data_IF_683633610221
#
_entry.id   IF_683633610221
#
_cell.length_a   1.000
_cell.length_b   1.000
_cell.length_c   1.000
_cell.angle_alpha   90.00
_cell.angle_beta   90.00
_cell.angle_gamma   90.00
#
_symmetry.space_group_name_H-M   'P 1'
#
loop_
_entity.id
_entity.type
_entity.pdbx_description
1 polymer ?
#
# COMPACT_ATOMS: atom_id res chain seq x y z
N UNK A 1 5.89 9.85 14.30
CA UNK A 1 5.63 10.54 12.87
C UNK A 1 3.99 11.02 12.60
N UNK A 2 4.12 12.22 12.35
CA UNK A 2 2.84 12.38 11.10
C UNK A 2 2.64 11.78 10.21
N UNK A 3 1.25 10.94 10.14
CA UNK A 3 0.99 10.62 9.14
C UNK A 3 -0.57 11.12 8.38
N UNK A 4 -0.99 11.14 7.14
CA UNK A 4 -1.89 11.68 7.08
C UNK A 4 -2.93 10.27 6.17
N UNK A 5 -3.69 9.94 6.27
CA UNK A 5 -4.40 9.04 5.99
C UNK A 5 -5.26 9.15 4.40
N UNK A 6 -4.71 8.05 3.94
CA UNK A 6 -4.86 8.61 2.16
C UNK A 6 -6.42 7.50 1.62
N UNK A 7 -6.73 7.62 0.77
CA UNK A 7 -7.41 6.42 -0.56
C UNK A 7 -6.42 6.15 -1.58
N UNK A 8 -6.53 5.33 -2.45
CA UNK A 8 -6.52 4.63 -3.80
C UNK A 8 -7.50 5.20 -4.36
N UNK A 9 -7.06 6.52 -5.02
CA UNK A 9 -8.45 7.16 -5.48
C UNK A 9 -8.38 6.44 -7.11
N UNK A 10 -7.08 6.35 -8.11
CA UNK A 10 -7.82 5.65 -9.01
C UNK A 10 -6.06 4.74 -9.72
N UNK A 11 -6.56 4.06 -10.02
CA UNK A 11 -5.77 2.92 -11.21
C UNK A 11 -5.44 3.14 -12.51
N UNK A 12 -4.48 3.92 -12.88
CA UNK A 12 -4.62 4.09 -14.45
C UNK A 12 -3.43 3.17 -14.90
N UNK A 13 -3.84 2.41 -16.10
CA UNK A 13 -3.15 1.36 -17.05
C UNK A 13 -3.19 1.66 -18.11
N UNK A 14 -2.00 1.69 -18.92
CA UNK A 14 -2.15 2.11 -20.24
C UNK A 14 -1.23 1.00 -21.10
N UNK A 15 -2.03 0.70 -22.26
CA UNK A 15 -1.23 -0.17 -23.22
C UNK A 15 0.04 0.33 -23.96
N UNK A 16 0.76 -0.57 -24.00
CA UNK A 16 2.08 -0.50 -24.47
C UNK A 16 3.17 0.94 -24.38
N UNK A 17 4.12 0.73 -23.61
CA UNK A 17 5.13 1.84 -23.82
C UNK A 17 4.72 2.94 -22.44
N UNK A 18 3.19 3.19 -22.46
CA UNK A 18 2.75 4.50 -21.31
C UNK A 18 3.18 3.81 -20.21
N UNK A 19 3.35 5.15 -19.20
CA UNK A 19 3.30 4.23 -17.82
C UNK A 19 2.37 4.59 -16.87
N UNK A 20 2.24 3.47 -16.29
CA UNK A 20 1.00 3.16 -15.90
C UNK A 20 1.40 3.73 -14.22
N UNK A 21 0.37 3.97 -13.69
CA UNK A 21 0.31 4.56 -12.24
C UNK A 21 -1.10 4.44 -11.51
N UNK A 22 -0.59 4.65 -9.91
CA UNK A 22 -1.93 4.74 -9.17
C UNK A 22 -1.66 6.28 -8.00
N UNK A 23 -3.27 6.47 -8.01
CA UNK A 23 -3.48 7.93 -7.42
C UNK A 23 -3.84 7.88 -6.02
N UNK A 24 -3.05 8.56 -5.38
CA UNK A 24 -3.63 8.50 -3.91
C UNK A 24 -4.07 9.69 -3.32
N UNK A 25 -5.18 9.67 -2.67
CA UNK A 25 -5.43 11.21 -2.50
C UNK A 25 -6.05 11.30 -0.96
N UNK A 26 -5.64 12.26 -0.20
CA UNK A 26 -6.08 12.77 1.00
C UNK A 26 -7.70 12.40 1.51
N UNK A 27 -7.64 11.66 2.47
CA UNK A 27 -9.35 10.70 2.44
C UNK A 27 -10.14 12.42 3.24
N UNK A 28 -9.51 13.27 3.75
CA UNK A 28 -10.05 14.26 4.35
C UNK A 28 -9.72 15.59 3.98
N UNK A 29 -9.42 15.60 2.38
CA UNK A 29 -8.72 17.25 2.20
C UNK A 29 -8.79 16.34 0.32
N UNK A 30 -8.57 17.49 -0.35
CA UNK A 30 -8.47 17.74 -1.94
C UNK A 30 -7.04 17.08 -2.27
N UNK A 31 -5.73 17.40 -1.50
CA UNK A 31 -4.91 16.73 -2.28
C UNK A 31 -4.46 15.62 -2.80
N UNK A 32 -3.46 14.92 -3.23
CA UNK A 32 -3.17 14.23 -4.14
C UNK A 32 -1.84 13.91 -4.92
N UNK A 33 -1.27 12.60 -5.32
CA UNK A 33 -0.66 12.69 -5.98
C UNK A 33 -0.17 10.89 -6.42
N UNK A 34 0.21 11.43 -7.65
CA UNK A 34 0.73 9.65 -8.48
C UNK A 34 1.96 9.22 -7.82
N UNK A 35 2.12 7.88 -7.87
CA UNK A 35 3.31 6.83 -7.84
C UNK A 35 3.10 6.28 -9.53
N UNK A 36 4.07 6.43 -9.70
CA UNK A 36 4.71 5.73 -10.96
C UNK A 36 4.54 3.86 -10.61
N UNK A 37 4.28 2.82 -11.15
CA UNK A 37 4.53 1.64 -10.84
C UNK A 37 4.63 0.48 -12.24
N UNK A 38 5.02 -0.73 -12.07
CA UNK A 38 5.09 -1.21 -13.17
C UNK A 38 3.61 -2.00 -13.53
N UNK A 39 3.91 -2.28 -14.85
CA UNK A 39 2.42 -3.30 -15.72
C UNK A 39 1.91 -4.03 -14.67
N UNK A 40 2.87 -4.83 -14.30
CA UNK A 40 2.29 -6.12 -13.72
C UNK A 40 1.63 -5.89 -12.06
N UNK A 41 2.79 -5.22 -11.43
CA UNK A 41 1.93 -4.26 -9.99
C UNK A 41 1.30 -3.92 -10.05
N UNK A 42 0.48 -3.06 -11.22
CA UNK A 42 -0.68 -2.40 -11.30
C UNK A 42 -1.86 -3.35 -11.69
N UNK A 43 -2.00 -4.08 -12.87
CA UNK A 43 -2.80 -5.12 -13.06
C UNK A 43 -3.02 -6.45 -11.45
N UNK A 44 -2.11 -6.28 -11.24
CA UNK A 44 -2.52 -6.70 -9.50
C UNK A 44 -3.13 -5.94 -8.59
N UNK A 45 -2.99 -4.56 -8.41
CA UNK A 45 -3.70 -3.96 -7.65
C UNK A 45 -4.87 -3.86 -8.05
N UNK A 46 -5.21 -3.89 -9.61
CA UNK A 46 -6.53 -3.85 -10.56
C UNK A 46 -7.24 -5.19 -9.70
N UNK A 47 -6.72 -6.37 -10.12
CA UNK A 47 -7.35 -7.47 -9.57
C UNK A 47 -7.73 -7.30 -8.16
N UNK A 48 -7.13 -7.19 -7.48
CA UNK A 48 -7.92 -7.30 -5.92
C UNK A 48 -8.48 -6.20 -5.91
N UNK A 49 -9.09 -4.52 -6.79
CA UNK A 49 -9.76 -3.95 -6.47
C UNK A 49 -11.20 -4.84 -7.20
N UNK A 50 -10.81 -5.48 -7.94
CA UNK A 50 -11.99 -5.99 -8.63
C UNK A 50 -12.67 -7.21 -8.12
N UNK A 51 -11.92 -7.57 -7.19
CA UNK A 51 -12.56 -9.16 -6.66
C UNK A 51 -11.98 -10.04 -7.30
N UNK A 52 -11.34 -10.31 -8.25
CA UNK A 52 -11.02 -11.63 -8.96
C UNK A 52 -10.24 -12.23 -8.08
N UNK A 53 -10.34 -13.75 -7.44
CA UNK A 53 -9.73 -14.81 -6.86
C UNK A 53 -9.13 -15.86 -8.34
N UNK A 54 -7.81 -15.54 -7.98
CA UNK A 54 -7.02 -16.70 -9.20
C UNK A 54 -7.25 -18.60 -8.97
N UNK A 55 -6.75 -18.94 -9.53
CA UNK A 55 -7.06 -20.63 -9.28
C UNK A 55 -6.04 -21.05 -8.21
N UNK A 56 -4.49 -20.22 -8.49
CA UNK A 56 -3.90 -20.77 -7.34
C UNK A 56 -3.29 -18.83 -6.97
N UNK A 57 -3.13 -19.16 -5.69
CA UNK A 57 -1.87 -18.21 -4.85
C UNK A 57 -1.30 -17.65 -5.93
N UNK A 58 -1.69 -16.10 -5.60
CA UNK A 58 -0.34 -15.61 -6.72
C UNK A 58 0.48 -15.01 -5.50
N UNK A 59 1.89 -13.83 -6.01
CA UNK A 59 2.77 -13.62 -4.73
C UNK A 59 2.19 -12.78 -3.36
N UNK A 60 1.16 -11.79 -4.13
CA UNK A 60 0.50 -11.37 -3.12
C UNK A 60 -0.11 -12.33 -1.74
N UNK A 61 -1.17 -12.95 -2.70
CA UNK A 61 -1.77 -14.02 -1.93
C UNK A 61 -0.83 -14.64 -1.02
N UNK A 62 -0.23 -15.30 -1.46
CA UNK A 62 0.81 -16.22 -0.76
C UNK A 62 1.20 -14.98 0.12
N UNK A 63 1.77 -13.71 0.35
CA UNK A 63 2.41 -13.34 1.64
C UNK A 63 1.20 -13.27 2.55
N UNK A 64 -0.29 -12.75 2.49
CA UNK A 64 -1.34 -12.06 2.94
C UNK A 64 -1.19 -13.74 3.95
N UNK A 65 -1.48 -15.50 3.11
CA UNK A 65 -1.13 -16.57 3.86
C UNK A 65 -0.02 -16.57 4.72
N UNK A 66 1.07 -16.35 4.65
CA UNK A 66 2.10 -15.94 5.20
C UNK A 66 2.14 -15.72 6.52
N UNK A 67 1.25 -14.42 6.53
CA UNK A 67 1.16 -13.53 7.64
C UNK A 67 -0.28 -14.11 8.78
N UNK A 68 -0.84 -14.77 7.87
CA UNK A 68 -1.67 -15.96 8.85
C UNK A 68 -1.48 -16.56 9.44
N UNK A 69 -0.51 -17.39 8.86
CA UNK A 69 -0.35 -18.92 9.23
C UNK A 69 0.92 -18.79 10.28
N UNK A 70 1.35 -17.44 10.03
CA UNK A 70 2.28 -16.90 11.70
C UNK A 70 1.52 -15.98 12.23
N UNK A 71 0.79 -15.97 12.45
CA UNK A 71 -0.27 -15.26 13.75
C UNK A 71 -0.17 -13.94 13.40
N UNK A 72 -0.20 -13.01 12.41
CA UNK A 72 -0.16 -12.22 12.21
C UNK A 72 -0.80 -11.16 11.13
N UNK A 73 -1.45 -9.85 11.33
CA UNK A 73 -2.15 -9.32 10.45
C UNK A 73 -1.66 -8.14 10.13
N UNK A 74 -1.54 -7.38 8.92
CA UNK A 74 -1.49 -5.92 8.55
C UNK A 74 -2.85 -5.46 8.94
N UNK A 75 -1.67 -4.36 9.86
CA UNK A 75 -2.33 -3.71 10.92
C UNK A 75 -2.38 -1.89 9.95
N UNK A 76 -1.61 -1.62 9.32
CA UNK A 76 -1.80 -0.29 8.16
C UNK A 76 -0.29 -0.30 7.36
N UNK A 77 -0.26 0.31 6.13
CA UNK A 77 1.05 0.42 5.29
C UNK A 77 0.98 1.89 5.46
N UNK A 78 2.05 2.23 5.47
CA UNK A 78 2.81 3.63 4.88
C UNK A 78 3.67 3.94 3.83
N UNK A 79 3.49 4.98 2.83
CA UNK A 79 4.52 5.34 2.51
C UNK A 79 5.19 6.36 3.34
N UNK A 80 6.58 6.18 3.58
CA UNK A 80 7.34 6.19 4.19
C UNK A 80 8.67 7.62 4.17
N UNK A 81 8.67 7.23 2.82
CA UNK A 81 9.69 8.30 2.55
C UNK A 81 9.90 8.14 0.95
N UNK A 82 10.43 9.52 0.52
CA UNK A 82 10.99 9.40 -0.41
C UNK A 82 12.34 9.84 -1.35
N UNK A 83 13.17 9.28 -2.01
CA UNK A 83 14.35 9.92 -2.33
C UNK A 83 14.66 9.78 -3.99
N UNK A 84 14.90 10.74 -4.25
CA UNK A 84 15.24 10.91 -5.76
C UNK A 84 14.18 10.61 -6.45
N UNK A 85 13.17 10.91 -6.29
CA UNK A 85 11.85 9.74 -6.90
C UNK A 85 11.70 9.04 -6.86
N UNK A 86 12.25 7.97 -6.08
CA UNK A 86 11.86 6.77 -5.28
C UNK A 86 11.07 6.23 -4.28
N UNK A 87 9.99 6.32 -4.01
CA UNK A 87 9.23 5.91 -2.64
C UNK A 87 9.33 4.90 -1.86
N UNK A 88 9.51 4.65 -0.88
CA UNK A 88 9.90 3.62 0.05
C UNK A 88 8.63 3.86 0.91
N UNK A 89 7.78 2.38 0.86
CA UNK A 89 6.68 2.47 2.18
C UNK A 89 7.16 0.85 2.98
N UNK A 90 6.11 1.04 4.29
CA UNK A 90 6.35 0.06 5.05
C UNK A 90 5.13 -0.62 5.53
N UNK A 91 4.88 -2.19 5.87
CA UNK A 91 4.44 -2.46 6.66
C UNK A 91 4.31 -2.29 8.07
N UNK A 92 2.84 -2.59 8.54
CA UNK A 92 2.99 -2.60 9.94
C UNK A 92 2.17 -3.88 10.34
N UNK A 93 2.93 -4.63 10.73
CA UNK A 93 1.85 -5.79 11.60
C UNK A 93 1.68 -5.48 13.18
N UNK A 94 0.63 -6.47 13.10
CA UNK A 94 0.34 -6.81 14.69
C UNK A 94 -0.37 -8.37 14.81
N UNK A 95 0.68 -8.70 16.01
CA UNK A 95 -0.53 -10.18 16.69
C UNK A 95 -2.00 -10.40 15.81
N UNK A 96 -2.14 -11.62 15.41
CA UNK A 96 -3.95 -11.45 15.13
C UNK A 96 -4.60 -11.62 16.36
N UNK A 97 -4.37 -12.36 17.34
CA UNK A 97 -4.82 -12.68 18.27
C UNK A 97 -5.31 -11.40 19.48
N UNK A 98 -4.49 -10.38 19.08
CA UNK A 98 -3.91 -8.96 20.22
C UNK A 98 -5.17 -8.02 19.89
N UNK A 99 -6.20 -7.92 18.66
CA UNK A 99 -7.15 -7.11 18.69
C UNK A 99 -6.13 -6.29 17.98
N UNK A 100 -6.48 -4.86 18.72
CA UNK A 100 -5.53 -3.57 18.02
C UNK A 100 -5.00 -3.02 19.16
N UNK A 101 -4.23 -3.98 19.85
CA UNK A 101 -3.14 -3.40 20.94
C UNK A 101 -1.64 -3.72 20.13
N UNK A 102 -1.07 -2.42 19.69
CA UNK A 102 -0.20 -2.35 19.69
C UNK A 102 1.12 -1.99 20.30
N UNK A 103 1.00 -2.67 21.43
CA UNK A 103 1.96 -2.52 22.93
C UNK A 103 2.85 -2.81 22.42
N UNK A 104 4.06 -2.02 21.73
CA UNK A 104 5.30 -2.87 21.85
C UNK A 104 5.76 -3.69 21.42
N UNK A 105 4.81 -4.81 20.96
CA UNK A 105 4.33 -5.80 19.02
C UNK A 105 4.29 -5.77 17.67
N UNK A 106 4.21 -4.33 17.76
CA UNK A 106 4.50 -4.39 15.88
C UNK A 106 5.57 -4.09 15.14
N UNK A 107 5.71 -4.99 14.13
CA UNK A 107 6.47 -4.97 13.45
C UNK A 107 7.00 -4.46 11.93
N UNK A 108 7.50 -3.60 11.43
CA UNK A 108 7.45 -3.19 10.84
C UNK A 108 8.51 -3.65 9.46
N UNK A 109 8.01 -3.92 7.93
CA UNK A 109 8.79 -4.61 6.75
C UNK A 109 8.71 -3.66 5.78
N UNK A 110 10.15 -3.35 5.47
CA UNK A 110 10.04 -2.78 3.97
C UNK A 110 9.79 -3.20 3.27
N UNK A 111 9.13 -2.40 2.26
CA UNK A 111 8.59 -2.80 0.69
C UNK A 111 8.28 -2.15 -0.35
N UNK A 112 7.96 -2.09 -1.35
CA UNK A 112 7.78 -1.47 -2.54
C UNK A 112 6.80 -0.78 -1.85
N UNK A 113 5.81 0.80 -2.80
CA UNK A 113 4.74 1.29 -2.49
C UNK A 113 3.29 0.11 -3.37
N UNK A 114 4.05 -0.32 -4.29
CA UNK A 114 3.19 -1.18 -4.92
C UNK A 114 2.34 -2.16 -4.35
N UNK A 115 3.69 -2.97 -3.96
CA UNK A 115 3.36 -4.05 -2.41
C UNK A 115 2.33 -3.62 -1.54
N UNK A 116 2.72 -2.93 -0.75
CA UNK A 116 1.93 -2.22 0.54
C UNK A 116 0.78 -1.87 0.02
N UNK A 117 0.46 -1.29 -1.29
CA UNK A 117 -0.64 -0.86 -1.56
C UNK A 117 -1.72 -2.24 -2.16
N UNK A 118 -0.94 -3.40 -2.54
CA UNK A 118 -1.50 -4.64 -3.15
C UNK A 118 -2.49 -5.06 -1.80
N UNK A 119 -1.26 -5.35 -1.27
CA UNK A 119 -1.87 -6.28 0.28
C UNK A 119 -2.55 -4.93 1.11
N UNK A 120 -2.95 -4.15 1.30
CA UNK A 120 -3.59 -3.22 1.72
C UNK A 120 -4.87 -3.07 1.46
N UNK A 121 -5.01 -3.31 -0.38
CA UNK A 121 -6.06 -3.10 -1.02
C UNK A 121 -7.14 -5.06 -0.67
N UNK A 122 -6.32 -6.18 -0.36
CA UNK A 122 -6.47 -7.11 0.44
C UNK A 122 -7.20 -7.13 1.15
N UNK A 123 -6.52 -6.85 2.17
CA UNK A 123 -6.81 -6.75 3.53
C UNK A 123 -7.60 -5.62 4.15
N UNK A 124 -7.61 -4.87 3.00
CA UNK A 124 -8.97 -3.58 4.01
C UNK A 124 -7.99 -2.86 5.25
N UNK A 125 -6.65 -2.64 4.64
CA UNK A 125 -6.06 -1.94 5.80
C UNK A 125 -5.76 -0.77 5.25
N UNK A 126 -5.80 0.12 6.14
CA UNK A 126 -5.60 1.96 5.82
C UNK A 126 -4.01 2.17 5.09
N UNK A 127 -4.00 3.18 4.48
CA UNK A 127 -3.06 3.64 3.74
C UNK A 127 -2.79 5.06 4.52
N UNK A 128 -1.39 5.22 4.17
CA UNK A 128 -1.34 6.34 5.45
C UNK A 128 0.33 6.93 4.43
N UNK A 129 0.52 7.87 4.40
CA UNK A 129 1.90 8.90 3.80
C UNK A 129 2.37 9.66 4.74
N UNK A 130 3.79 9.76 4.90
CA UNK A 130 4.45 10.41 6.48
C UNK A 130 4.30 11.82 5.69
N UNK A 131 4.07 12.52 6.39
CA UNK A 131 3.68 13.91 6.31
C UNK A 131 4.59 14.71 5.56
N UNK A 132 6.28 14.32 5.29
CA UNK A 132 7.26 14.77 4.72
C UNK A 132 6.72 14.76 3.30
N UNK A 133 6.79 13.44 3.27
CA UNK A 133 6.78 12.43 1.54
C UNK A 133 5.03 13.34 1.31
N UNK A 134 4.09 13.74 1.66
CA UNK A 134 2.77 14.13 1.15
C UNK A 134 3.31 15.31 0.63
N UNK A 135 4.29 16.11 1.75
CA UNK A 135 4.39 18.01 1.12
C UNK A 135 5.14 17.98 -0.33
N UNK A 136 6.14 17.17 -0.12
CA UNK A 136 7.30 17.10 -0.97
C UNK A 136 6.83 17.00 -2.52
N UNK A 137 5.44 15.99 -2.24
CA UNK A 137 5.33 15.41 -3.84
C UNK A 137 3.70 16.38 -4.33
N UNK A 138 3.12 16.52 -3.04
CA UNK A 138 1.70 17.34 -3.25
C UNK A 138 1.77 18.71 -3.81
N UNK A 139 2.60 19.93 -3.09
CA UNK A 139 2.78 20.80 -3.24
C UNK A 139 3.24 21.59 -4.48
N UNK A 140 3.64 20.01 -5.85
CA UNK A 140 4.17 20.98 -6.73
C UNK A 140 2.76 21.47 -7.78
#
# INVERSE_FOLDING_TARGET
>A
MDLVEVDLARVVMHQKGDQQFIHLRERHGPRGFPIVIGFHEVEEINRKLCGVEPPRPLTHDLVGRILIDLGHRLHRVIISEIHEGTFYATLVLVPSDKGTSTDGTEKTIDCRPSDAIALAVQTKAPILVAREVFEAVAAD
#
